data_IF_053742012675
#
_entry.id   IF_053742012675
#
_cell.length_a   1.000
_cell.length_b   1.000
_cell.length_c   1.000
_cell.angle_alpha   90.00
_cell.angle_beta   90.00
_cell.angle_gamma   90.00
#
_symmetry.space_group_name_H-M   'P 1'
#
loop_
_entity.id
_entity.type
_entity.pdbx_description
1 polymer ?
#
# COMPACT_ATOMS: atom_id res chain seq x y z
N UNK A 1 -3.25 -12.37 -83.83
CA UNK A 1 -4.42 -12.75 -83.95
C UNK A 1 -5.71 -12.98 -83.33
N UNK A 2 -6.79 -12.63 -83.21
CA UNK A 2 -8.07 -12.57 -82.52
C UNK A 2 -7.75 -11.44 -81.40
N UNK A 3 -8.61 -10.66 -81.98
CA UNK A 3 -9.64 -9.38 -80.76
C UNK A 3 -10.69 -10.49 -80.59
N UNK A 4 -10.83 -9.92 -78.65
CA UNK A 4 -12.18 -10.57 -78.48
C UNK A 4 -12.91 -9.58 -78.21
N UNK A 5 -13.89 -8.69 -78.52
CA UNK A 5 -15.10 -7.78 -77.85
C UNK A 5 -15.58 -8.23 -76.96
N UNK A 6 -15.74 -7.29 -76.22
CA UNK A 6 -16.63 -7.47 -74.62
C UNK A 6 -17.32 -6.41 -74.37
N UNK A 7 -18.96 -6.92 -74.65
CA UNK A 7 -19.79 -5.60 -74.50
C UNK A 7 -20.10 -5.32 -73.42
N UNK A 8 -20.39 -4.12 -72.93
CA UNK A 8 -20.75 -3.53 -72.02
C UNK A 8 -22.73 -3.44 -71.72
N UNK A 9 -23.09 -4.71 -70.39
CA UNK A 9 -23.92 -4.10 -69.62
C UNK A 9 -23.96 -3.35 -68.72
N UNK A 10 -24.56 -1.86 -68.76
CA UNK A 10 -24.86 -1.36 -67.54
C UNK A 10 -26.25 -1.80 -66.52
N UNK A 11 -25.39 -2.25 -65.51
CA UNK A 11 -26.38 -2.75 -64.62
C UNK A 11 -26.92 -1.77 -63.53
N UNK A 12 -27.98 -1.08 -63.08
CA UNK A 12 -28.93 -0.03 -62.91
C UNK A 12 -28.56 -0.70 -61.26
N UNK A 13 -28.09 0.48 -60.50
CA UNK A 13 -27.71 0.60 -59.55
C UNK A 13 -29.18 1.17 -58.37
N UNK A 14 -29.62 0.12 -57.11
CA UNK A 14 -30.65 0.20 -56.00
C UNK A 14 -29.60 0.21 -55.18
N UNK A 15 -29.98 1.81 -54.57
CA UNK A 15 -29.41 2.02 -53.27
C UNK A 15 -30.16 1.96 -52.40
N UNK A 16 -29.40 1.10 -51.66
CA UNK A 16 -30.22 0.79 -50.53
C UNK A 16 -30.43 1.39 -49.25
N UNK A 17 -30.93 1.80 -47.95
CA UNK A 17 -30.96 3.15 -47.38
C UNK A 17 -29.99 2.82 -46.15
N UNK A 18 -28.89 3.61 -45.98
CA UNK A 18 -27.88 3.02 -45.06
C UNK A 18 -28.75 3.82 -43.93
N UNK A 19 -29.14 2.75 -42.87
CA UNK A 19 -29.72 2.58 -41.37
C UNK A 19 -28.66 3.71 -40.47
N UNK A 20 -29.44 4.80 -39.92
CA UNK A 20 -28.68 5.49 -38.98
C UNK A 20 -28.26 5.19 -37.31
N UNK A 21 -28.52 3.64 -37.07
CA UNK A 21 -28.14 2.66 -36.36
C UNK A 21 -27.03 2.61 -35.91
N UNK A 22 -25.79 2.91 -37.08
CA UNK A 22 -24.17 2.09 -36.81
C UNK A 22 -23.91 3.08 -35.86
N UNK A 23 -24.09 4.42 -36.48
CA UNK A 23 -23.17 5.68 -35.79
C UNK A 23 -23.12 5.67 -34.02
N UNK A 24 -24.59 5.09 -34.14
CA UNK A 24 -24.68 5.49 -32.46
C UNK A 24 -24.12 4.81 -31.39
N UNK A 25 -23.68 3.72 -32.31
CA UNK A 25 -22.84 2.63 -30.94
C UNK A 25 -21.29 2.93 -30.89
N UNK A 26 -20.86 3.30 -32.15
CA UNK A 26 -19.39 3.53 -31.52
C UNK A 26 -19.34 5.17 -31.47
N UNK A 27 -19.89 5.87 -30.63
CA UNK A 27 -19.86 6.84 -29.96
C UNK A 27 -19.78 6.90 -28.61
N UNK A 28 -20.86 5.51 -28.54
CA UNK A 28 -20.74 4.90 -26.92
C UNK A 28 -19.52 4.64 -26.30
N UNK A 29 -18.64 3.83 -27.34
CA UNK A 29 -17.35 3.73 -27.18
C UNK A 29 -16.75 3.99 -25.78
N UNK A 30 -16.59 5.14 -26.88
CA UNK A 30 -15.43 6.31 -26.33
C UNK A 30 -15.75 6.96 -25.37
N UNK A 31 -17.08 7.01 -24.25
CA UNK A 31 -16.75 7.78 -23.66
C UNK A 31 -17.22 6.43 -21.83
N UNK A 32 -16.34 5.94 -22.16
CA UNK A 32 -15.95 4.95 -20.62
C UNK A 32 -14.81 6.09 -20.35
N UNK A 33 -15.11 6.62 -18.86
CA UNK A 33 -14.34 6.99 -18.01
C UNK A 33 -13.17 6.29 -17.59
N UNK A 34 -12.22 6.60 -17.77
CA UNK A 34 -10.76 5.95 -17.16
C UNK A 34 -10.56 6.33 -16.23
N UNK A 35 -11.02 4.78 -15.14
CA UNK A 35 -11.10 5.19 -13.66
C UNK A 35 -9.95 5.10 -13.03
N UNK A 36 -9.90 6.24 -12.60
CA UNK A 36 -8.79 7.66 -12.21
C UNK A 36 -9.11 7.00 -10.47
N UNK A 37 -7.75 5.64 -10.98
CA UNK A 37 -7.68 5.14 -9.16
C UNK A 37 -6.79 6.32 -8.35
N UNK A 38 -7.44 6.93 -7.93
CA UNK A 38 -6.95 7.78 -6.97
C UNK A 38 -6.06 7.27 -6.04
N UNK A 39 -5.14 7.30 -6.04
CA UNK A 39 -4.22 7.05 -5.06
C UNK A 39 -4.25 7.47 -3.52
N UNK A 40 -4.61 6.66 -2.46
CA UNK A 40 -4.50 7.07 -1.14
C UNK A 40 -3.56 8.03 -0.87
N UNK A 41 -3.95 9.11 -0.19
CA UNK A 41 -3.75 10.66 0.92
C UNK A 41 -2.10 11.60 -0.26
N UNK A 42 -2.51 11.21 -1.42
CA UNK A 42 -1.96 12.43 -2.51
C UNK A 42 -3.11 12.51 -3.59
N UNK A 43 -4.10 11.81 -3.45
CA UNK A 43 -5.22 12.37 -4.57
C UNK A 43 -5.77 14.07 -4.32
N UNK A 44 -5.65 14.43 -2.82
CA UNK A 44 -6.30 15.31 -2.17
C UNK A 44 -5.27 16.99 -2.52
N UNK A 45 -3.86 16.31 -2.94
CA UNK A 45 -2.87 17.28 -3.27
C UNK A 45 -2.43 17.57 -4.39
N UNK A 46 -2.28 18.75 -5.06
CA UNK A 46 -2.01 19.78 -6.22
C UNK A 46 -0.90 19.46 -6.60
N UNK A 47 0.31 18.24 -6.68
CA UNK A 47 1.34 17.98 -7.03
C UNK A 47 2.13 19.08 -8.36
N UNK A 48 0.97 19.69 -9.29
CA UNK A 48 1.19 20.74 -10.11
C UNK A 48 1.23 22.54 -9.24
N UNK A 49 1.10 22.34 -8.19
CA UNK A 49 0.48 23.74 -7.26
C UNK A 49 1.89 23.64 -5.93
N UNK A 50 3.70 23.43 -6.01
CA UNK A 50 4.39 23.08 -5.04
C UNK A 50 4.41 24.38 -4.10
N UNK A 51 3.86 24.42 -3.03
CA UNK A 51 4.03 25.56 -2.00
C UNK A 51 5.19 25.45 -0.87
N UNK A 52 5.99 26.60 0.10
CA UNK A 52 6.55 26.95 0.55
C UNK A 52 5.89 28.00 1.64
N UNK A 53 5.84 27.43 2.83
CA UNK A 53 5.18 27.80 4.15
C UNK A 53 6.00 27.93 5.20
N UNK A 54 6.24 29.37 5.46
CA UNK A 54 6.89 29.61 6.81
C UNK A 54 5.89 29.99 8.02
N UNK A 55 6.27 29.19 9.09
CA UNK A 55 5.19 29.05 10.05
C UNK A 55 5.91 28.96 11.51
N UNK A 56 5.79 29.24 12.54
CA UNK A 56 5.58 28.63 13.66
C UNK A 56 4.89 27.19 14.08
N UNK A 57 5.89 25.96 14.60
CA UNK A 57 4.91 24.78 14.67
C UNK A 57 4.69 24.74 15.99
N UNK A 58 3.09 24.67 15.91
CA UNK A 58 1.97 24.50 17.13
C UNK A 58 1.72 22.67 17.91
N UNK A 59 1.92 22.09 16.42
CA UNK A 59 1.40 20.46 17.20
C UNK A 59 2.41 19.66 16.17
N UNK A 60 2.21 18.31 16.33
CA UNK A 60 2.93 17.11 15.99
C UNK A 60 2.12 16.09 16.21
N UNK A 61 1.45 15.68 15.59
CA UNK A 61 0.80 14.19 15.45
C UNK A 61 1.20 13.24 14.60
N UNK A 62 2.24 12.62 15.50
CA UNK A 62 3.11 11.20 14.78
C UNK A 62 2.92 9.96 14.79
N UNK A 63 1.45 10.10 14.29
CA UNK A 63 0.87 8.68 14.08
C UNK A 63 1.08 8.19 12.54
N UNK A 64 0.38 6.81 12.91
CA UNK A 64 -0.15 5.30 11.66
C UNK A 64 -1.49 6.09 11.28
N UNK A 65 -2.09 6.14 10.09
CA UNK A 65 -1.40 5.72 8.96
C UNK A 65 -0.74 7.18 7.82
N UNK A 66 -1.19 8.34 8.84
CA UNK A 66 -0.51 9.67 8.27
C UNK A 66 -0.73 10.30 9.80
N UNK A 67 0.64 10.93 9.53
CA UNK A 67 1.54 12.06 10.29
C UNK A 67 1.17 13.57 10.16
N UNK A 68 0.63 14.41 11.19
CA UNK A 68 0.66 15.96 11.28
C UNK A 68 0.83 16.86 11.77
N UNK A 69 1.80 17.69 10.64
CA UNK A 69 2.31 18.71 11.38
C UNK A 69 1.16 19.96 11.04
N UNK A 70 1.01 21.12 12.37
CA UNK A 70 0.29 22.42 12.51
C UNK A 70 1.35 23.42 12.67
N UNK A 71 0.99 24.45 11.91
CA UNK A 71 2.02 25.36 12.01
C UNK A 71 1.24 26.66 12.27
N UNK A 72 1.60 27.66 12.52
CA UNK A 72 0.76 29.19 13.05
C UNK A 72 1.53 30.08 11.51
N UNK A 73 1.03 30.29 10.67
CA UNK A 73 1.66 30.94 9.50
C UNK A 73 0.83 32.62 9.14
N UNK A 74 1.75 33.62 9.30
CA UNK A 74 1.46 35.16 9.63
C UNK A 74 1.48 35.43 8.38
N UNK A 75 0.31 35.94 7.70
CA UNK A 75 0.17 36.60 6.61
C UNK A 75 0.93 37.81 6.62
N UNK A 76 0.48 38.56 5.43
CA UNK A 76 1.43 40.04 4.92
C UNK A 76 0.74 41.06 5.88
N UNK A 77 -0.77 40.92 6.18
CA UNK A 77 -1.17 42.00 7.78
C UNK A 77 -0.52 41.47 9.47
N UNK A 78 -0.19 40.21 9.01
CA UNK A 78 0.12 40.19 10.32
C UNK A 78 -1.23 39.22 11.09
N UNK A 79 -1.71 38.78 10.30
CA UNK A 79 -3.29 38.22 10.89
C UNK A 79 -2.38 36.58 10.71
N UNK A 80 -2.50 35.71 11.72
CA UNK A 80 -2.33 33.93 12.11
C UNK A 80 -3.37 33.18 11.50
N UNK A 81 -2.63 32.27 10.79
CA UNK A 81 -3.91 31.54 10.32
C UNK A 81 -3.20 29.95 10.50
N UNK A 82 -3.96 29.37 11.27
CA UNK A 82 -3.58 27.87 11.29
C UNK A 82 -3.82 27.07 10.12
N UNK A 83 -2.60 26.30 9.84
CA UNK A 83 -2.25 25.45 8.62
C UNK A 83 -1.86 24.12 9.44
N UNK A 84 -2.00 22.90 8.78
CA UNK A 84 -2.21 21.35 8.69
C UNK A 84 -1.49 20.77 7.33
N UNK A 85 -0.30 20.28 7.48
CA UNK A 85 0.25 19.65 6.17
C UNK A 85 0.25 18.17 6.97
N UNK A 86 -0.10 17.42 6.56
CA UNK A 86 -0.31 15.39 6.21
C UNK A 86 1.54 14.97 5.75
N UNK A 87 1.86 13.76 6.11
CA UNK A 87 2.93 13.91 6.26
C UNK A 87 2.81 12.23 5.67
N UNK A 88 4.08 11.27 5.48
CA UNK A 88 3.12 9.99 5.71
C UNK A 88 3.29 9.19 7.17
N UNK A 89 3.46 8.02 7.35
CA UNK A 89 2.92 7.57 8.34
C UNK A 89 4.37 7.21 9.13
N UNK A 90 4.08 7.78 10.88
CA UNK A 90 4.82 7.51 11.71
C UNK A 90 6.32 6.55 11.66
N UNK A 91 6.05 5.21 11.35
CA UNK A 91 6.56 4.26 11.07
C UNK A 91 7.90 4.30 9.67
N UNK A 92 7.20 4.91 8.49
CA UNK A 92 7.85 5.48 7.39
C UNK A 92 8.79 6.59 7.44
N UNK A 93 8.01 7.60 8.20
CA UNK A 93 9.08 8.85 9.05
C UNK A 93 10.23 8.86 9.56
N UNK A 94 9.99 7.65 10.83
CA UNK A 94 11.73 6.56 11.27
C UNK A 94 12.02 6.02 10.43
N UNK A 95 11.81 4.73 9.21
CA UNK A 95 12.65 4.36 8.41
C UNK A 95 13.36 5.71 7.93
N UNK A 96 13.04 7.25 7.73
CA UNK A 96 13.50 8.05 7.10
C UNK A 96 14.58 8.68 7.69
N UNK A 97 14.51 7.93 8.77
CA UNK A 97 15.38 8.83 10.40
C UNK A 97 14.80 10.06 10.85
N UNK A 98 13.30 10.56 10.24
CA UNK A 98 12.40 11.27 10.84
C UNK A 98 12.17 11.03 12.56
N UNK A 99 11.88 11.94 13.45
CA UNK A 99 11.38 11.59 14.74
C UNK A 99 10.59 12.31 15.39
N UNK A 100 10.06 12.48 16.16
CA UNK A 100 9.02 13.33 16.66
C UNK A 100 9.55 14.59 17.47
N UNK A 101 10.85 14.16 18.10
CA UNK A 101 11.38 15.06 18.65
C UNK A 101 11.84 16.35 17.63
N UNK A 102 12.56 16.10 16.46
CA UNK A 102 12.75 16.86 15.46
C UNK A 102 11.39 18.22 15.59
N UNK A 103 10.42 17.71 15.73
CA UNK A 103 9.37 18.94 15.37
C UNK A 103 9.34 19.63 16.92
N UNK A 104 10.21 20.89 17.31
CA UNK A 104 10.24 21.20 18.38
C UNK A 104 9.23 22.24 18.38
N UNK A 105 7.34 22.14 19.49
CA UNK A 105 7.07 23.17 19.34
C UNK A 105 7.10 24.97 19.72
N UNK A 106 6.62 25.59 18.87
CA UNK A 106 7.51 27.21 18.76
C UNK A 106 8.47 27.27 17.92
N UNK A 107 9.04 26.45 17.21
CA UNK A 107 10.01 26.79 16.54
C UNK A 107 9.70 27.26 14.81
N UNK A 108 10.58 28.28 14.55
CA UNK A 108 10.14 28.32 13.45
C UNK A 108 10.66 27.06 12.07
N UNK A 109 9.57 26.78 11.96
CA UNK A 109 9.93 25.88 10.04
C UNK A 109 9.55 26.34 8.42
N UNK A 110 10.09 26.08 7.78
CA UNK A 110 9.66 26.16 6.64
C UNK A 110 9.67 25.29 5.63
N UNK A 111 8.42 25.06 5.70
CA UNK A 111 7.47 23.79 4.59
C UNK A 111 6.99 24.37 3.22
N UNK A 112 8.16 22.79 2.56
CA UNK A 112 8.32 22.81 1.05
C UNK A 112 7.16 21.38 1.18
N UNK A 113 6.14 21.55 -0.13
CA UNK A 113 5.26 20.79 -0.31
C UNK A 113 4.20 21.09 -1.40
N UNK A 114 2.53 20.83 -1.57
CA UNK A 114 1.38 20.61 -2.80
C UNK A 114 0.32 20.99 -1.50
N UNK A 115 -0.07 22.24 -2.02
CA UNK A 115 -1.21 22.45 -2.14
C UNK A 115 -2.28 21.56 -1.76
N UNK A 116 -3.36 22.03 -1.01
CA UNK A 116 -4.79 20.90 -0.86
C UNK A 116 -5.60 21.47 -2.08
N UNK A 117 -6.29 20.51 -3.26
CA UNK A 117 -7.28 21.04 -3.72
C UNK A 117 -8.21 22.11 -3.28
N UNK A 118 -8.88 21.54 -2.56
CA UNK A 118 -10.12 22.03 -1.47
C UNK A 118 -10.00 22.90 -0.22
N UNK A 119 -8.63 22.62 0.28
CA UNK A 119 -8.10 23.57 1.60
C UNK A 119 -7.63 24.38 1.68
N UNK A 120 -7.41 25.59 1.59
CA UNK A 120 -6.24 26.52 1.56
C UNK A 120 -5.25 26.65 2.65
N UNK A 121 -5.87 26.19 3.79
CA UNK A 121 -5.23 25.48 5.27
C UNK A 121 -4.67 23.82 5.45
N UNK A 122 -4.89 23.32 4.68
CA UNK A 122 -3.92 22.42 4.29
C UNK A 122 -2.96 22.15 3.23
N UNK A 123 -1.72 20.97 3.26
CA UNK A 123 -0.77 20.95 2.48
C UNK A 123 -0.35 19.59 2.73
N UNK A 124 0.52 19.28 1.44
CA UNK A 124 1.34 17.71 1.92
C UNK A 124 2.69 17.96 2.02
N UNK A 125 3.19 18.03 3.68
CA UNK A 125 4.37 18.19 3.26
C UNK A 125 5.53 17.32 2.83
N UNK A 126 6.21 17.77 2.11
CA UNK A 126 7.60 16.81 1.66
C UNK A 126 9.00 17.52 2.46
N UNK A 127 9.73 18.47 2.25
CA UNK A 127 10.27 19.19 2.72
C UNK A 127 10.47 19.88 3.83
N UNK A 128 11.42 19.64 4.70
CA UNK A 128 10.75 20.81 6.37
C UNK A 128 12.37 20.89 6.51
N UNK A 129 12.78 22.53 6.81
CA UNK A 129 13.51 23.07 7.40
C UNK A 129 12.88 23.52 8.58
N UNK A 130 13.87 23.09 10.03
CA UNK A 130 13.65 24.05 11.70
C UNK A 130 14.72 24.73 12.09
N UNK A 131 14.27 25.84 12.04
CA UNK A 131 15.11 26.51 12.32
C UNK A 131 16.35 26.96 11.26
N UNK A 132 17.81 27.10 11.82
CA UNK A 132 18.38 27.37 10.79
C UNK A 132 19.70 26.68 10.27
N UNK A 133 19.60 25.63 10.94
CA UNK A 133 20.76 24.35 10.69
C UNK A 133 20.23 23.11 10.35
N UNK A 134 18.75 23.15 10.67
CA UNK A 134 18.03 21.19 10.13
C UNK A 134 17.36 21.32 9.06
N UNK A 135 18.04 21.21 8.12
CA UNK A 135 17.04 20.30 6.82
C UNK A 135 16.91 18.83 6.67
N UNK A 136 15.51 18.90 6.71
CA UNK A 136 15.02 17.31 6.98
C UNK A 136 14.46 17.43 5.39
N UNK A 137 15.39 16.43 4.06
CA UNK A 137 14.84 16.34 2.76
C UNK A 137 14.62 14.87 3.25
N UNK A 138 13.09 14.19 3.19
CA UNK A 138 12.30 12.70 2.65
C UNK A 138 13.32 12.18 2.17
N UNK A 139 13.91 12.33 0.69
CA UNK A 139 14.34 11.57 -0.05
C UNK A 139 15.95 10.89 0.08
N UNK A 140 16.63 11.66 0.66
CA UNK A 140 17.61 12.18 0.24
C UNK A 140 18.22 11.28 2.14
N UNK A 141 16.97 11.01 2.59
CA UNK A 141 17.08 10.19 4.05
C UNK A 141 16.51 8.67 4.05
N UNK A 142 15.97 8.75 2.69
CA UNK A 142 15.95 6.89 2.45
C UNK A 142 17.17 5.83 2.55
N UNK A 143 18.21 6.54 2.73
CA UNK A 143 19.56 6.20 2.67
C UNK A 143 19.08 4.38 3.69
N UNK A 144 18.97 3.24 2.94
CA UNK A 144 18.94 1.78 4.04
C UNK A 144 20.19 1.64 4.41
N UNK A 145 19.84 2.12 5.67
CA UNK A 145 21.07 1.45 6.69
C UNK A 145 20.74 -0.14 6.57
N UNK A 146 21.40 -0.96 5.87
CA UNK A 146 22.15 -2.48 5.65
C UNK A 146 22.69 -2.06 6.64
N UNK A 147 22.41 -2.16 8.37
CA UNK A 147 23.18 -2.44 9.20
C UNK A 147 24.42 -4.14 8.72
N UNK A 148 25.21 -3.87 8.96
CA UNK A 148 26.19 -5.41 9.01
C UNK A 148 25.54 -5.83 10.22
N UNK A 149 25.16 -5.40 11.10
CA UNK A 149 24.57 -6.42 12.39
C UNK A 149 23.28 -7.59 11.98
N UNK A 150 22.92 -6.93 10.96
CA UNK A 150 21.54 -7.51 10.54
C UNK A 150 22.03 -8.88 9.86
N UNK A 151 23.02 -8.65 9.69
CA UNK A 151 23.61 -9.89 8.48
C UNK A 151 25.09 -10.76 9.31
N UNK A 152 24.87 -10.45 10.35
CA UNK A 152 25.96 -10.93 11.22
C UNK A 152 25.16 -11.63 12.44
N UNK A 153 23.86 -11.94 12.78
CA UNK A 153 22.68 -13.02 13.11
C UNK A 153 23.23 -14.78 12.36
N UNK A 154 22.65 -15.83 13.77
CA UNK A 154 23.01 -16.79 13.58
C UNK A 154 21.91 -17.13 11.89
N UNK A 155 22.00 -17.63 11.29
CA UNK A 155 21.31 -18.36 10.17
C UNK A 155 20.43 -19.08 10.58
N UNK A 156 20.56 -20.34 11.29
CA UNK A 156 19.74 -21.12 12.35
C UNK A 156 20.00 -21.00 13.68
N UNK A 157 18.71 -21.01 14.27
CA UNK A 157 18.69 -21.61 15.74
C UNK A 157 19.77 -23.06 16.39
N UNK A 158 19.65 -22.97 17.95
CA UNK A 158 20.11 -23.63 18.33
C UNK A 158 19.80 -25.91 18.37
N UNK A 159 18.68 -25.27 17.79
CA UNK A 159 17.94 -26.72 17.37
C UNK A 159 17.74 -27.33 16.06
N UNK A 160 18.42 -26.33 15.07
CA UNK A 160 18.78 -26.39 13.76
C UNK A 160 17.59 -26.05 12.94
N UNK A 161 17.01 -25.38 13.13
CA UNK A 161 16.14 -24.64 12.18
C UNK A 161 16.79 -23.77 11.93
N UNK A 162 16.21 -23.12 10.41
CA UNK A 162 16.34 -21.95 9.70
C UNK A 162 15.75 -20.52 10.81
N UNK A 163 16.99 -19.16 11.42
CA UNK A 163 17.01 -18.38 12.09
C UNK A 163 16.13 -17.20 11.30
N UNK A 164 14.65 -17.05 11.53
CA UNK A 164 13.81 -16.09 10.88
C UNK A 164 13.39 -14.88 11.57
N UNK A 165 13.80 -14.90 12.58
CA UNK A 165 14.03 -14.35 14.00
C UNK A 165 14.49 -13.03 13.38
N UNK A 166 13.72 -11.74 14.10
CA UNK A 166 14.01 -10.41 13.84
C UNK A 166 13.13 -9.51 13.20
N UNK A 167 13.13 -8.58 12.97
CA UNK A 167 12.59 -7.33 12.39
C UNK A 167 12.45 -7.00 10.86
N UNK A 168 11.24 -7.06 10.51
CA UNK A 168 10.81 -7.14 8.78
C UNK A 168 10.31 -6.06 8.09
N UNK A 169 10.59 -5.64 7.14
CA UNK A 169 9.71 -4.59 6.63
C UNK A 169 9.65 -4.96 5.09
N UNK A 170 9.05 -4.44 4.16
CA UNK A 170 9.33 -4.08 2.78
C UNK A 170 9.97 -3.37 2.40
N UNK A 171 10.61 -3.13 1.16
CA UNK A 171 11.41 -2.51 0.97
C UNK A 171 10.56 -1.64 0.55
N UNK A 172 10.76 0.31 0.84
CA UNK A 172 10.59 1.49 0.94
C UNK A 172 10.06 1.87 -0.20
N UNK A 173 8.81 2.64 -0.68
CA UNK A 173 8.35 3.05 -2.01
C UNK A 173 8.98 4.39 -2.19
N UNK A 174 8.92 5.54 -2.80
CA UNK A 174 9.13 6.79 -3.19
C UNK A 174 7.98 6.89 -4.10
N UNK A 175 7.24 8.40 -4.11
CA UNK A 175 6.48 8.74 -5.24
C UNK A 175 7.28 9.44 -6.18
N UNK A 176 7.53 8.45 -7.67
CA UNK A 176 8.09 9.63 -8.66
C UNK A 176 6.58 9.87 -9.29
N UNK A 177 7.14 11.08 -9.60
CA UNK A 177 6.52 12.16 -10.51
C UNK A 177 6.97 12.09 -12.25
N UNK A 178 5.70 12.04 -13.10
CA UNK A 178 5.88 11.90 -14.45
C UNK A 178 5.93 13.42 -14.82
N UNK A 179 6.52 13.79 -16.20
CA UNK A 179 6.23 15.05 -16.62
C UNK A 179 4.88 15.60 -16.38
N UNK A 180 4.17 14.80 -16.83
CA UNK A 180 2.34 14.93 -16.75
C UNK A 180 1.70 15.29 -15.48
N UNK A 181 2.46 15.08 -14.43
CA UNK A 181 1.97 15.30 -12.95
C UNK A 181 1.32 14.10 -12.41
N UNK A 182 1.13 12.79 -13.55
CA UNK A 182 0.68 11.61 -13.34
C UNK A 182 2.03 10.70 -11.68
N UNK A 183 1.85 10.53 -10.64
CA UNK A 183 2.60 10.17 -9.94
C UNK A 183 2.44 8.63 -9.53
N UNK A 184 3.76 8.08 -9.60
CA UNK A 184 3.39 6.64 -9.32
C UNK A 184 4.34 5.83 -8.05
N UNK A 185 4.12 4.95 -7.27
CA UNK A 185 4.99 4.31 -6.14
C UNK A 185 6.10 3.84 -6.61
N UNK A 186 7.71 3.83 -6.52
CA UNK A 186 8.66 3.03 -7.14
C UNK A 186 9.32 3.18 -5.70
N UNK A 187 9.83 1.44 -6.34
CA UNK A 187 10.60 0.78 -5.13
C UNK A 187 11.99 1.46 -4.91
N UNK A 188 12.12 2.02 -4.05
CA UNK A 188 13.48 2.40 -3.98
C UNK A 188 14.72 1.95 -4.49
N UNK A 189 15.05 0.79 -4.64
CA UNK A 189 16.32 -0.14 -5.72
C UNK A 189 15.91 0.41 -7.10
N UNK A 190 14.83 1.04 -7.09
CA UNK A 190 14.11 1.07 -8.36
C UNK A 190 14.45 2.59 -8.95
N UNK A 191 14.68 3.72 -8.43
CA UNK A 191 14.41 5.08 -8.50
C UNK A 191 15.41 5.64 -9.64
N UNK A 192 16.79 4.98 -9.26
CA UNK A 192 18.22 5.62 -10.01
C UNK A 192 17.82 5.05 -11.58
N UNK A 193 16.94 4.23 -12.26
CA UNK A 193 16.66 3.44 -12.89
C UNK A 193 15.70 4.27 -13.95
N UNK A 194 14.54 5.12 -12.76
CA UNK A 194 13.41 5.31 -13.61
C UNK A 194 14.11 7.24 -13.86
N UNK A 195 14.57 7.43 -13.12
CA UNK A 195 15.49 8.89 -12.89
C UNK A 195 16.45 9.09 -14.38
N UNK A 196 17.14 7.74 -14.68
CA UNK A 196 17.81 8.08 -15.94
C UNK A 196 17.01 7.40 -16.88
N UNK A 197 15.96 6.89 -16.46
CA UNK A 197 15.01 6.51 -18.14
C UNK A 197 15.60 5.59 -18.76
N UNK A 198 16.43 4.33 -17.79
CA UNK A 198 16.44 3.47 -17.88
C UNK A 198 15.18 2.59 -18.05
N UNK A 199 14.13 2.62 -16.90
CA UNK A 199 12.72 2.27 -16.91
C UNK A 199 11.90 3.11 -16.95
N UNK A 200 11.27 3.15 -17.61
CA UNK A 200 10.01 4.10 -18.10
C UNK A 200 8.76 4.10 -16.19
N UNK A 201 8.49 4.63 -16.13
CA UNK A 201 7.38 4.96 -14.67
C UNK A 201 5.96 4.42 -15.15
N UNK A 202 5.57 3.70 -15.86
CA UNK A 202 4.87 3.19 -16.14
C UNK A 202 4.85 1.63 -16.09
N UNK A 203 5.66 1.21 -16.34
CA UNK A 203 6.97 0.22 -16.52
C UNK A 203 7.12 -0.35 -15.09
N UNK A 204 6.77 0.42 -13.99
CA UNK A 204 7.44 0.23 -12.71
C UNK A 204 6.26 -1.22 -12.10
N UNK A 205 6.76 -2.03 -11.77
CA UNK A 205 5.50 -2.96 -10.93
C UNK A 205 4.76 -1.84 -9.91
N UNK A 206 3.36 -2.57 -9.91
CA UNK A 206 2.91 -1.96 -8.80
C UNK A 206 2.77 -2.55 -7.49
N UNK A 207 2.88 -1.72 -6.40
CA UNK A 207 3.51 -1.72 -5.22
C UNK A 207 2.76 -3.51 -4.34
N UNK A 208 3.62 -4.01 -3.29
CA UNK A 208 3.08 -5.81 -3.32
C UNK A 208 1.81 -5.66 -2.36
N UNK A 209 1.48 -4.78 -1.99
CA UNK A 209 0.12 -4.44 -0.89
C UNK A 209 -1.33 -4.35 -2.23
N UNK A 210 -0.95 -4.42 -3.21
CA UNK A 210 -2.20 -4.22 -4.26
C UNK A 210 -3.03 -5.59 -4.26
N UNK A 211 -4.38 -5.79 -4.59
CA UNK A 211 -4.65 -6.95 -4.73
C UNK A 211 -4.40 -8.02 -5.63
N UNK A 212 -4.44 -9.02 -5.91
CA UNK A 212 -3.95 -9.83 -6.75
C UNK A 212 -5.29 -10.29 -7.56
N UNK A 213 -4.43 -10.35 -8.87
CA UNK A 213 -5.55 -11.23 -10.14
C UNK A 213 -5.95 -12.55 -9.56
N UNK A 214 -7.37 -12.25 -9.88
CA UNK A 214 -8.27 -13.11 -9.04
C UNK A 214 -9.89 -13.00 -9.84
N UNK A 215 -10.25 -14.06 -10.27
CA UNK A 215 -11.56 -14.28 -10.76
C UNK A 215 -12.37 -14.44 -9.52
N UNK A 216 -13.04 -13.54 -9.34
CA UNK A 216 -14.29 -12.50 -8.19
C UNK A 216 -15.56 -13.68 -8.37
N UNK A 217 -16.22 -14.31 -7.53
CA UNK A 217 -17.77 -15.04 -7.24
C UNK A 217 -18.84 -13.47 -8.24
N UNK A 218 -19.98 -14.16 -8.37
CA UNK A 218 -20.99 -12.75 -9.18
C UNK A 218 -21.66 -12.40 -7.26
N UNK A 219 -21.08 -12.60 -6.06
CA UNK A 219 -21.07 -12.26 -5.06
C UNK A 219 -19.77 -11.15 -4.60
N UNK A 220 -18.91 -11.65 -4.85
CA UNK A 220 -17.47 -10.90 -4.86
C UNK A 220 -17.27 -10.15 -5.92
N UNK A 221 -17.64 -9.76 -7.12
CA UNK A 221 -17.89 -8.92 -7.95
C UNK A 221 -18.62 -7.84 -7.38
N UNK A 222 -19.68 -7.94 -6.80
CA UNK A 222 -21.08 -7.29 -6.82
C UNK A 222 -20.77 -6.04 -5.10
N UNK A 223 -19.90 -6.97 -4.33
CA UNK A 223 -19.18 -6.70 -3.37
C UNK A 223 -17.58 -5.53 -3.72
N UNK A 224 -16.90 -5.98 -4.60
CA UNK A 224 -16.27 -5.34 -5.11
C UNK A 224 -15.97 -3.86 -5.87
N UNK A 225 -17.16 -4.16 -6.52
CA UNK A 225 -18.14 -2.85 -7.15
C UNK A 225 -18.59 -1.66 -6.44
N UNK A 226 -19.28 -2.38 -5.39
CA UNK A 226 -19.91 -1.78 -3.93
C UNK A 226 -18.84 -0.99 -3.07
N UNK A 227 -17.22 -1.52 -3.04
CA UNK A 227 -16.42 -1.23 -2.27
C UNK A 227 -16.01 0.51 -2.45
N UNK A 228 -16.40 1.33 -1.36
CA UNK A 228 -16.16 2.24 -1.12
C UNK A 228 -14.25 2.84 -0.29
N UNK A 229 -13.61 3.00 -1.20
CA UNK A 229 -12.00 3.19 -0.44
C UNK A 229 -12.36 3.83 0.66
N UNK A 230 -12.99 4.57 0.90
CA UNK A 230 -12.47 6.04 1.58
C UNK A 230 -13.80 5.89 2.50
N UNK A 231 -14.77 5.24 2.80
CA UNK A 231 -15.79 4.94 3.60
C UNK A 231 -14.84 3.87 4.83
N UNK A 232 -15.51 4.27 6.23
CA UNK A 232 -14.56 3.31 7.40
C UNK A 232 -16.07 1.99 7.43
N UNK A 233 -17.18 2.18 6.63
CA UNK A 233 -17.63 0.80 6.89
C UNK A 233 -17.14 -0.24 6.05
N UNK A 234 -16.02 0.35 4.70
CA UNK A 234 -16.09 -1.00 3.72
C UNK A 234 -14.02 -1.09 4.32
N UNK A 235 -13.36 0.39 4.09
CA UNK A 235 -12.33 -0.14 4.48
C UNK A 235 -11.70 -0.12 6.52
N UNK A 236 -10.80 -1.18 6.17
CA UNK A 236 -10.86 -1.37 8.05
C UNK A 236 -9.73 -0.26 8.70
N UNK A 237 -9.00 -0.28 7.36
CA UNK A 237 -7.81 1.10 7.85
C UNK A 237 -8.10 2.06 8.43
N UNK A 238 -9.04 2.45 7.74
CA UNK A 238 -9.97 4.07 8.22
C UNK A 238 -10.31 3.89 9.44
N UNK A 239 -10.65 2.77 10.38
CA UNK A 239 -11.16 2.65 12.01
C UNK A 239 -9.81 2.39 12.68
N UNK A 240 -8.21 2.26 11.76
CA UNK A 240 -7.09 1.34 12.97
C UNK A 240 -7.40 0.01 13.05
N UNK A 241 -8.17 -0.59 12.07
CA UNK A 241 -8.15 -2.08 12.15
C UNK A 241 -7.57 -3.11 11.01
N UNK A 242 -7.06 -4.13 11.39
CA UNK A 242 -6.36 -5.15 10.65
C UNK A 242 -6.93 -5.11 9.48
N UNK A 243 -6.19 -5.33 7.69
CA UNK A 243 -7.29 -5.46 6.46
C UNK A 243 -6.81 -7.44 6.88
N UNK A 244 -5.59 -8.03 6.52
CA UNK A 244 -5.21 -9.47 6.59
C UNK A 244 -3.70 -9.22 6.59
N UNK A 245 -3.88 -10.63 6.92
CA UNK A 245 -2.25 -10.83 7.43
C UNK A 245 -1.27 -11.57 5.87
N UNK A 246 -2.19 -11.09 4.80
CA UNK A 246 -1.22 -10.75 3.59
C UNK A 246 -1.27 -9.54 3.35
N UNK A 247 -2.10 -8.54 3.24
CA UNK A 247 -2.27 -6.88 3.21
C UNK A 247 -0.95 -6.50 4.35
N UNK A 248 -1.37 -6.61 5.37
CA UNK A 248 -0.33 -5.85 6.42
C UNK A 248 0.92 -5.99 6.57
N UNK A 249 1.36 -7.58 6.26
CA UNK A 249 2.56 -7.96 6.23
C UNK A 249 3.55 -7.06 5.85
N UNK A 250 3.16 -6.79 3.84
CA UNK A 250 3.77 -5.96 3.32
C UNK A 250 3.51 -4.46 3.00
N UNK A 251 2.86 -4.28 3.87
CA UNK A 251 2.87 -2.52 3.76
C UNK A 251 3.46 -1.65 3.53
N UNK A 252 4.23 -0.85 2.92
CA UNK A 252 5.42 -0.37 3.35
C UNK A 252 5.84 0.40 4.65
N UNK A 253 4.94 0.94 5.28
CA UNK A 253 4.43 1.88 6.13
C UNK A 253 4.81 0.53 7.75
N UNK A 254 4.92 -0.52 7.79
CA UNK A 254 5.05 -1.81 8.80
C UNK A 254 6.57 -1.93 8.88
N UNK A 255 6.60 -2.45 9.69
CA UNK A 255 8.16 -3.40 10.54
C UNK A 255 7.67 -4.14 11.41
N UNK A 256 7.37 -5.69 10.93
CA UNK A 256 7.27 -6.93 11.50
C UNK A 256 8.16 -7.34 12.44
N UNK A 257 7.49 -8.37 13.40
CA UNK A 257 8.42 -8.79 14.42
C UNK A 257 7.99 -10.24 14.47
N UNK A 258 8.74 -11.09 13.78
CA UNK A 258 9.00 -12.54 13.97
C UNK A 258 9.81 -13.03 14.86
N UNK A 259 9.26 -13.60 16.11
CA UNK A 259 9.75 -14.26 17.28
C UNK A 259 9.67 -15.87 17.26
N UNK A 260 10.75 -16.75 17.40
CA UNK A 260 10.53 -18.09 17.41
C UNK A 260 10.98 -18.29 18.52
N UNK A 261 9.82 -19.25 19.20
CA UNK A 261 9.85 -19.62 20.59
C UNK A 261 9.42 -20.89 20.93
N UNK A 262 10.31 -22.03 20.42
CA UNK A 262 10.20 -23.56 20.81
C UNK A 262 9.24 -24.25 19.59
N UNK A 263 7.57 -24.27 20.49
CA UNK A 263 6.71 -25.14 19.54
C UNK A 263 5.93 -23.91 18.88
N UNK A 264 6.39 -22.42 18.56
CA UNK A 264 5.57 -21.73 18.05
C UNK A 264 6.39 -20.60 17.22
N UNK A 265 5.97 -19.88 16.62
CA UNK A 265 6.57 -18.91 15.96
C UNK A 265 5.34 -17.19 16.23
N UNK A 266 5.69 -16.44 16.53
CA UNK A 266 4.81 -15.23 16.75
C UNK A 266 4.96 -13.84 15.85
N UNK A 267 4.26 -13.39 14.94
CA UNK A 267 4.25 -12.54 13.93
C UNK A 267 3.82 -11.37 14.50
N UNK A 268 4.48 -10.20 15.34
CA UNK A 268 3.61 -9.10 15.69
C UNK A 268 3.74 -8.05 14.06
N UNK A 269 2.34 -8.07 13.66
CA UNK A 269 2.48 -6.61 12.86
C UNK A 269 2.37 -5.40 12.94
N UNK A 270 3.49 -4.90 12.01
CA UNK A 270 3.50 -3.00 12.55
C UNK A 270 2.39 -2.16 12.63
N UNK A 271 1.72 -2.36 11.14
CA UNK A 271 0.86 -1.53 10.94
C UNK A 271 -0.03 -1.25 12.08
N UNK A 272 -0.99 -2.09 12.70
CA UNK A 272 -2.28 -1.79 13.84
C UNK A 272 -1.49 -3.08 14.93
N UNK A 273 -0.59 -3.22 15.12
CA UNK A 273 -0.39 -3.99 16.51
C UNK A 273 -0.91 -5.30 16.65
N UNK A 274 -1.37 -6.09 15.88
CA UNK A 274 -1.75 -7.16 16.00
C UNK A 274 -0.90 -8.11 15.77
N UNK A 275 -1.13 -9.58 16.62
CA UNK A 275 -0.11 -10.82 16.89
C UNK A 275 -1.13 -12.10 16.19
N UNK A 276 -0.05 -12.66 15.17
CA UNK A 276 -0.16 -13.89 15.07
C UNK A 276 0.90 -15.10 15.65
N UNK A 277 0.14 -16.32 16.22
CA UNK A 277 0.60 -16.96 16.57
C UNK A 277 0.53 -18.47 15.75
N UNK A 278 1.61 -18.86 15.25
CA UNK A 278 1.96 -20.28 14.10
C UNK A 278 2.46 -21.34 14.95
N UNK A 279 1.47 -22.50 15.80
CA UNK A 279 1.68 -23.78 16.13
C UNK A 279 2.87 -24.28 15.39
N UNK A 280 3.87 -24.91 15.98
CA UNK A 280 4.79 -25.96 15.25
C UNK A 280 3.97 -27.42 15.92
N UNK A 281 3.73 -27.67 17.02
CA UNK A 281 2.98 -28.70 17.86
C UNK A 281 2.05 -29.53 17.08
N UNK A 282 0.87 -28.78 16.23
CA UNK A 282 0.19 -29.44 16.00
C UNK A 282 0.03 -29.58 14.68
N UNK A 283 -0.78 -30.90 14.43
CA UNK A 283 -0.49 -31.78 13.13
C UNK A 283 -2.38 -31.06 12.57
N UNK A 284 -3.15 -30.54 13.15
CA UNK A 284 -4.48 -30.47 12.66
C UNK A 284 -4.91 -28.95 13.68
N UNK A 285 -5.40 -28.51 12.82
CA UNK A 285 -6.76 -27.33 13.47
C UNK A 285 -7.69 -27.62 14.77
N UNK A 286 -7.93 -27.30 15.76
CA UNK A 286 -9.20 -27.54 16.35
C UNK A 286 -10.42 -27.55 15.65
N UNK A 287 -10.76 -28.24 16.26
CA UNK A 287 -12.61 -28.02 15.71
C UNK A 287 -13.18 -26.79 15.97
N UNK A 288 -13.22 -26.16 17.30
CA UNK A 288 -13.44 -24.87 17.90
C UNK A 288 -12.34 -24.12 17.75
N UNK A 289 -12.68 -23.23 16.69
CA UNK A 289 -11.75 -21.99 16.64
C UNK A 289 -12.83 -20.87 16.57
N UNK A 290 -12.52 -19.78 17.52
CA UNK A 290 -13.04 -18.10 17.35
C UNK A 290 -12.49 -17.83 16.27
N UNK A 291 -12.87 -17.27 15.36
CA UNK A 291 -12.31 -16.37 14.38
C UNK A 291 -11.99 -15.14 14.75
N UNK A 292 -11.08 -14.68 14.03
CA UNK A 292 -10.11 -13.43 14.23
C UNK A 292 -9.62 -13.08 12.36
N UNK A 293 -9.04 -11.79 12.70
CA UNK A 293 -8.36 -11.47 12.18
C UNK A 293 -6.55 -12.01 11.27
N UNK A 294 -6.44 -12.92 12.50
CA UNK A 294 -5.17 -13.38 12.45
C UNK A 294 -5.49 -15.22 11.70
N UNK A 295 -6.60 -15.48 12.15
CA UNK A 295 -7.22 -16.84 11.91
C UNK A 295 -6.35 -17.88 13.02
N UNK A 296 -6.57 -18.92 12.73
CA UNK A 296 -6.07 -20.39 13.56
C UNK A 296 -4.84 -20.76 12.74
N UNK A 297 -3.08 -20.46 13.12
CA UNK A 297 -2.17 -21.03 11.94
C UNK A 297 -1.44 -22.30 12.87
N UNK A 298 -1.44 -23.35 11.93
CA UNK A 298 -0.28 -24.25 12.45
C UNK A 298 0.74 -24.36 11.41
N UNK A 299 2.12 -25.03 11.66
CA UNK A 299 3.09 -24.95 10.96
C UNK A 299 4.10 -25.76 11.13
N UNK A 300 5.19 -25.82 9.92
CA UNK A 300 5.83 -27.03 10.09
C UNK A 300 7.29 -26.82 9.08
N UNK A 301 8.12 -27.51 9.11
CA UNK A 301 9.18 -26.78 8.59
C UNK A 301 9.78 -28.09 7.53
N UNK A 302 9.42 -28.06 6.28
CA UNK A 302 10.08 -28.92 5.21
C UNK A 302 11.10 -28.32 4.25
N UNK A 303 12.86 -29.41 5.39
CA UNK A 303 13.85 -28.39 5.06
C UNK A 303 13.87 -27.15 5.24
N UNK A 304 14.70 -26.24 4.68
CA UNK A 304 14.39 -25.19 5.15
C UNK A 304 13.07 -24.00 5.11
N UNK A 305 12.28 -24.54 4.35
CA UNK A 305 11.41 -24.07 4.17
C UNK A 305 9.78 -24.00 5.44
N UNK A 306 9.14 -22.73 5.98
CA UNK A 306 8.15 -22.88 6.63
C UNK A 306 6.63 -23.11 5.93
N UNK A 307 6.45 -24.04 5.81
CA UNK A 307 5.20 -24.10 5.95
C UNK A 307 3.69 -23.89 6.84
N UNK A 308 3.03 -22.75 6.22
CA UNK A 308 1.92 -22.30 7.47
C UNK A 308 0.93 -22.58 6.71
N UNK A 309 -0.49 -22.88 7.23
CA UNK A 309 -1.63 -23.20 7.24
C UNK A 309 -2.77 -22.74 8.07
N UNK A 310 -3.54 -21.89 7.43
CA UNK A 310 -4.73 -21.34 8.15
C UNK A 310 -5.83 -20.66 8.13
N UNK A 311 -6.56 -21.34 8.91
CA UNK A 311 -8.36 -21.01 8.88
C UNK A 311 -8.57 -20.09 10.06
N UNK A 312 -10.01 -20.19 10.09
CA UNK A 312 -10.58 -19.53 10.96
C UNK A 312 -10.37 -18.66 10.92
N UNK A 313 -10.73 -17.06 10.05
CA UNK A 313 -10.56 -15.82 9.75
C UNK A 313 -12.45 -15.35 9.94
N UNK A 314 -11.82 -14.06 10.49
CA UNK A 314 -13.11 -13.11 10.61
C UNK A 314 -13.02 -13.14 9.37
N UNK A 315 -14.67 -13.07 8.86
CA UNK A 315 -15.33 -11.60 7.87
C UNK A 315 -14.22 -10.50 7.29
N UNK A 316 -13.42 -10.58 6.18
CA UNK A 316 -13.23 -9.18 6.70
C UNK A 316 -12.71 -8.67 4.83
N UNK A 317 -11.49 -8.31 4.45
CA UNK A 317 -11.18 -7.62 3.32
C UNK A 317 -9.41 -8.37 3.07
N UNK A 318 -9.22 -8.95 2.19
CA UNK A 318 -8.41 -9.59 1.93
C UNK A 318 -7.33 -8.88 1.73
N UNK A 319 -7.57 -7.65 0.25
CA UNK A 319 -6.65 -6.56 -0.23
C UNK A 319 -7.97 -5.49 -0.77
N UNK A 320 -7.96 -4.01 -0.36
CA UNK A 320 -9.07 -3.67 -1.03
C UNK A 320 -8.85 -3.35 -2.88
N UNK A 321 -10.16 -4.17 -3.63
CA UNK A 321 -11.57 -4.45 -2.65
C UNK A 321 -11.89 -5.18 -2.46
N UNK A 322 -10.97 -6.33 -2.78
CA UNK A 322 -11.46 -7.93 -2.25
C UNK A 322 -12.27 -8.10 -0.98
N UNK A 323 -12.71 -8.86 -0.69
CA UNK A 323 -13.40 -9.56 0.75
C UNK A 323 -12.95 -10.78 0.46
N UNK A 324 -12.77 -10.92 1.97
CA UNK A 324 -13.22 -12.64 2.20
C UNK A 324 -14.57 -13.20 3.44
N UNK A 325 -14.57 -14.20 3.41
CA UNK A 325 -15.75 -14.62 4.21
C UNK A 325 -15.02 -15.40 5.34
N UNK A 326 -15.46 -16.18 6.52
CA UNK A 326 -15.28 -16.93 7.10
C UNK A 326 -14.37 -18.41 7.07
N UNK A 327 -14.44 -18.67 5.27
CA UNK A 327 -14.19 -19.89 4.85
C UNK A 327 -12.67 -19.48 4.25
N UNK A 328 -11.99 -18.51 4.50
CA UNK A 328 -10.81 -18.24 3.72
C UNK A 328 -9.92 -19.22 4.48
N UNK A 329 -9.26 -19.71 3.38
CA UNK A 329 -7.82 -21.05 3.73
C UNK A 329 -6.57 -20.34 2.94
N UNK A 330 -5.71 -19.89 3.76
CA UNK A 330 -4.11 -19.77 3.49
C UNK A 330 -3.24 -20.69 3.69
N UNK A 331 -2.42 -20.84 2.79
CA UNK A 331 -1.69 -21.58 2.75
C UNK A 331 0.44 -21.01 2.44
N UNK A 332 0.73 -20.28 3.27
CA UNK A 332 2.11 -20.00 2.97
C UNK A 332 3.17 -20.83 3.39
N UNK A 333 4.36 -20.40 2.32
CA UNK A 333 5.90 -20.72 2.69
C UNK A 333 6.93 -19.56 2.32
N UNK A 334 7.02 -19.99 3.74
CA UNK A 334 8.72 -18.82 3.73
C UNK A 334 9.99 -19.66 4.04
N UNK A 335 10.56 -18.99 3.02
CA UNK A 335 11.92 -18.63 2.75
C UNK A 335 13.11 -17.74 3.02
N UNK A 336 14.02 -17.86 3.33
CA UNK A 336 15.33 -17.07 3.64
C UNK A 336 16.74 -17.05 2.30
N UNK A 337 16.75 -15.83 2.22
CA UNK A 337 17.63 -16.56 0.78
C UNK A 337 19.03 -15.98 2.04
N UNK A 338 19.89 -16.47 2.60
CA UNK A 338 20.69 -16.87 3.31
C UNK A 338 21.82 -15.61 2.57
N UNK A 339 22.48 -15.53 1.12
CA UNK A 339 23.05 -14.81 0.83
C UNK A 339 22.67 -12.86 0.80
N UNK A 340 21.51 -12.67 0.42
CA UNK A 340 20.53 -11.31 0.77
C UNK A 340 19.80 -11.08 1.76
N UNK A 341 19.37 -11.94 2.70
CA UNK A 341 19.10 -11.68 3.63
C UNK A 341 17.12 -11.78 3.36
N UNK A 342 17.03 -12.07 2.46
CA UNK A 342 15.46 -11.93 1.53
C UNK A 342 14.28 -12.45 2.26
N UNK A 343 13.68 -12.61 3.20
CA UNK A 343 12.44 -13.76 3.57
C UNK A 343 11.28 -13.37 2.94
N UNK A 344 11.45 -14.55 1.47
CA UNK A 344 10.51 -14.71 0.53
C UNK A 344 9.20 -15.41 1.18
N UNK A 345 7.95 -15.01 1.02
CA UNK A 345 6.83 -15.35 1.34
C UNK A 345 5.84 -15.79 0.15
N UNK A 346 5.53 -17.18 0.13
CA UNK A 346 4.91 -17.53 -1.55
C UNK A 346 3.35 -17.91 -0.70
N UNK A 347 2.27 -17.32 -1.05
CA UNK A 347 1.48 -17.73 -0.53
C UNK A 347 0.04 -18.22 -1.60
N UNK A 348 -1.39 -19.02 -1.10
CA UNK A 348 -2.50 -19.20 -1.85
C UNK A 348 -3.29 -19.20 -0.98
N UNK A 349 -4.34 -18.53 -1.21
CA UNK A 349 -5.71 -18.33 -0.41
C UNK A 349 -6.54 -18.79 -1.16
N UNK A 350 -7.72 -19.79 -1.03
CA UNK A 350 -8.67 -19.71 -1.33
C UNK A 350 -10.13 -19.77 -0.35
N UNK A 351 -11.44 -18.70 -0.77
CA UNK A 351 -12.71 -18.59 -0.56
C UNK A 351 -13.54 -18.74 -1.62
N UNK A 352 -14.28 -19.75 -1.35
CA UNK A 352 -15.31 -19.71 -2.22
C UNK A 352 -16.52 -19.10 -2.40
N UNK A 353 -17.03 -18.13 -1.53
CA UNK A 353 -17.77 -17.82 -1.12
C UNK A 353 -17.29 -16.49 -2.22
N UNK A 354 -16.13 -15.63 -1.98
CA UNK A 354 -15.30 -14.38 -2.90
C UNK A 354 -14.77 -14.71 -4.13
N UNK A 355 -14.43 -15.56 -4.05
CA UNK A 355 -13.30 -16.08 -5.58
C UNK A 355 -13.26 -17.62 -5.82
N UNK A 356 -12.80 -17.64 -7.59
CA UNK A 356 -13.25 -19.22 -8.00
C UNK A 356 -11.90 -19.23 -8.37
N UNK A 357 -11.29 -20.35 -7.93
CA UNK A 357 -9.95 -20.96 -8.05
C UNK A 357 -9.07 -20.10 -6.62
N UNK A 358 -7.42 -20.07 -6.61
CA UNK A 358 -6.75 -19.56 -5.98
C UNK A 358 -6.07 -17.83 -6.05
N UNK A 359 -6.36 -17.31 -5.21
CA UNK A 359 -6.01 -16.03 -4.65
C UNK A 359 -4.14 -16.41 -4.55
N UNK A 360 -3.09 -15.99 -5.81
CA UNK A 360 -2.11 -16.76 -5.50
C UNK A 360 -1.32 -15.34 -5.47
N UNK A 361 -0.04 -15.39 -4.22
CA UNK A 361 0.93 -14.36 -5.13
C UNK A 361 2.13 -14.34 -4.28
N UNK A 362 3.08 -14.00 -4.24
CA UNK A 362 4.50 -13.70 -2.87
C UNK A 362 4.99 -12.05 -3.14
N UNK A 363 5.59 -12.37 -1.65
CA UNK A 363 6.40 -11.05 -0.94
C UNK A 363 7.64 -11.01 -0.65
N UNK A 364 8.49 -10.30 -0.63
CA UNK A 364 9.79 -10.28 -0.55
C UNK A 364 9.71 -8.80 1.02
N UNK A 365 10.18 -9.49 1.95
CA UNK A 365 10.90 -8.45 2.97
C UNK A 365 12.29 -8.63 3.59
N UNK A 366 12.78 -7.26 3.93
CA UNK A 366 14.10 -7.33 4.03
C UNK A 366 14.21 -6.97 5.92
N UNK A 367 15.51 -7.39 6.35
CA UNK A 367 15.52 -7.07 7.86
C UNK A 367 15.48 -5.64 7.86
N UNK A 368 14.84 -4.83 8.43
CA UNK A 368 14.00 -3.85 8.99
C UNK A 368 15.38 -2.96 9.21
N UNK A 369 15.37 -1.51 8.87
CA UNK A 369 16.42 -0.61 9.40
C UNK A 369 15.81 0.37 10.43
N UNK A 370 15.17 -0.25 11.32
CA UNK A 370 14.39 0.58 12.11
C UNK A 370 14.08 -0.35 13.25
N UNK A 371 13.85 -0.48 14.35
CA UNK A 371 13.07 -1.99 15.23
C UNK A 371 11.82 -1.99 15.29
N UNK A 372 10.85 -2.98 15.42
CA UNK A 372 9.53 -2.90 15.78
C UNK A 372 9.14 -2.21 16.46
N UNK A 373 8.32 -1.66 16.66
CA UNK A 373 7.36 -0.57 17.52
C UNK A 373 6.10 -0.83 17.48
N UNK A 374 5.43 -1.15 18.85
CA UNK A 374 3.93 -1.13 18.58
C UNK A 374 3.57 0.29 18.62
N UNK A 375 2.84 0.68 17.58
CA UNK A 375 2.63 2.10 17.45
C UNK A 375 1.01 2.35 17.72
N UNK A 376 0.33 2.95 18.62
CA UNK A 376 -1.03 3.08 18.27
C UNK A 376 -1.66 3.82 17.29
N UNK A 377 -2.75 3.18 16.45
CA UNK A 377 -2.63 3.89 15.12
C UNK A 377 -4.35 4.67 15.71
N UNK A 378 -4.49 6.01 15.48
CA UNK A 378 -5.23 7.00 15.98
C UNK A 378 -6.36 6.85 14.53
N UNK A 379 -7.58 6.96 14.88
CA UNK A 379 -8.82 6.38 13.51
C UNK A 379 -8.86 7.90 12.75
N UNK A 380 -8.35 8.07 11.62
CA UNK A 380 -8.76 9.58 10.84
C UNK A 380 -9.72 10.18 11.42
N UNK A 381 -9.88 11.52 11.67
CA UNK A 381 -10.59 12.44 12.21
C UNK A 381 -11.87 12.32 11.39
N UNK A 382 -13.17 12.42 11.47
CA UNK A 382 -14.64 12.50 10.62
C UNK A 382 -14.30 13.58 9.36
N UNK A 383 -14.22 14.70 9.93
CA UNK A 383 -13.83 15.65 8.67
C UNK A 383 -12.86 15.29 7.95
N UNK A 384 -12.17 13.73 7.95
CA UNK A 384 -10.92 13.65 6.95
C UNK A 384 -11.85 12.37 6.01
N UNK A 385 -13.08 12.01 6.66
CA UNK A 385 -13.59 10.70 6.08
C UNK A 385 -15.09 11.01 5.21
N UNK A 386 -15.45 12.52 5.57
CA UNK A 386 -17.00 12.85 5.00
C UNK A 386 -16.85 13.31 3.84
N UNK A 387 -15.49 14.12 3.25
CA UNK A 387 -15.98 15.11 2.29
C UNK A 387 -15.35 14.21 0.64
N UNK A 388 -15.66 13.13 0.57
CA UNK A 388 -15.24 11.93 -0.74
C UNK A 388 -16.28 11.16 -0.54
N UNK A 389 -16.87 10.70 0.22
CA UNK A 389 -18.19 9.83 0.08
C UNK A 389 -19.48 10.18 -0.29
N UNK A 390 -19.41 11.78 -0.52
CA UNK A 390 -20.40 12.05 -1.38
C UNK A 390 -20.38 12.40 -3.07
N UNK A 391 -18.87 12.60 -3.49
CA UNK A 391 -18.66 12.51 -5.12
C UNK A 391 -17.93 11.37 -5.75
N UNK A 392 -18.49 10.26 -5.32
CA UNK A 392 -18.26 9.19 -6.01
C UNK A 392 -19.91 9.00 -6.75
#
# INVERSE_FOLDING_TARGET
VDRLEITRRRAAGHQAPFSHAAATIVAAILAMPAASFAHHGLGRFDRSQPVEITGTITRIDFVNPHSYLYVDVADANGETRAMRCEMRAATLLRRSGWSEEMFVIGAEAQIFGFAHRDDPNACYLEDIKIGDTLQINRNDQLEQRTTSELRNRPLRLASGELNISGDWAQEQYVIAVAPDGRGNLVPKSMIAAVESGEIALEDVPPAGWGPRPVTLTARGQSEADAFRMWSPEDNPRLRCQPTSILFDWVFDGAVNRITQKGDRIVINYGLYSFERVIHLNMDAHPEDIEPSYAGHSIGRWEGDVLVVDTIGFAPGVIAPPVRHSGELHIVERFSLNPETMELRRDYVATDPVYFEGEYVGYDIVLPSDVPYVAHPCNELAPEFISEDASRE
#
